data_IF_917157898254
#
_entry.id   IF_917157898254
#
_cell.length_a   1.000
_cell.length_b   1.000
_cell.length_c   1.000
_cell.angle_alpha   90.00
_cell.angle_beta   90.00
_cell.angle_gamma   90.00
#
_symmetry.space_group_name_H-M   'P 1'
#
loop_
_entity.id
_entity.type
_entity.pdbx_description
1 polymer ?
#
# COMPACT_ATOMS: atom_id res chain seq x y z
N UNK A 1 -11.74 3.97 18.96
CA UNK A 1 -10.59 3.11 18.39
C UNK A 1 -9.85 2.52 18.82
N UNK A 2 -8.99 1.46 18.10
CA UNK A 2 -7.40 0.90 18.91
C UNK A 2 -6.50 1.83 18.50
N UNK A 3 -5.52 2.20 19.52
CA UNK A 3 -4.34 2.89 19.19
C UNK A 3 -3.58 1.80 18.68
N UNK A 4 -2.98 2.42 17.51
CA UNK A 4 -2.11 1.81 16.09
C UNK A 4 -0.47 1.89 16.51
N UNK A 5 -0.81 2.95 17.19
CA UNK A 5 1.09 2.81 17.46
C UNK A 5 1.66 2.21 18.99
N UNK A 6 0.87 1.49 19.67
CA UNK A 6 1.33 0.67 20.27
C UNK A 6 1.90 -0.67 19.67
N UNK A 7 3.27 -1.09 20.09
CA UNK A 7 3.47 -2.33 19.73
C UNK A 7 3.09 -3.30 20.79
N UNK A 8 2.59 -4.58 20.67
CA UNK A 8 1.91 -5.63 20.61
C UNK A 8 2.45 -6.70 20.15
N UNK A 9 2.83 -7.53 21.32
CA UNK A 9 3.00 -9.14 20.98
C UNK A 9 1.98 -9.97 21.00
N UNK A 10 0.78 -9.24 21.26
CA UNK A 10 -0.45 -10.14 20.94
C UNK A 10 -1.50 -9.40 21.50
N UNK A 11 -2.56 -10.14 21.28
CA UNK A 11 -4.12 -9.43 21.69
C UNK A 11 -4.40 -9.63 23.46
N UNK A 12 -4.40 -8.93 23.75
CA UNK A 12 -4.70 -9.21 25.48
C UNK A 12 -6.12 -8.57 25.63
N UNK A 13 -7.28 -9.02 25.69
CA UNK A 13 -8.59 -8.57 25.64
C UNK A 13 -8.62 -7.28 26.84
N UNK A 14 -8.53 -7.63 28.26
CA UNK A 14 -8.19 -6.88 29.28
C UNK A 14 -7.75 -5.92 29.12
N UNK A 15 -6.56 -5.66 28.09
CA UNK A 15 -5.87 -4.47 28.05
C UNK A 15 -6.05 -4.00 26.95
N UNK A 16 -7.86 -4.66 26.48
CA UNK A 16 -8.07 -4.10 24.81
C UNK A 16 -9.31 -3.57 25.59
N UNK A 17 -9.91 -3.09 27.09
CA UNK A 17 -10.98 -3.18 27.27
C UNK A 17 -12.35 -3.69 27.15
N UNK A 18 -11.81 -4.96 27.19
CA UNK A 18 -12.40 -6.08 26.90
C UNK A 18 -13.25 -6.36 25.60
N UNK A 19 -12.38 -5.50 24.72
CA UNK A 19 -12.36 -5.51 22.89
C UNK A 19 -12.04 -6.81 22.47
N UNK A 20 -12.82 -7.82 21.99
CA UNK A 20 -12.23 -8.73 20.99
C UNK A 20 -11.93 -8.50 19.32
N UNK A 21 -10.87 -8.94 18.97
CA UNK A 21 -10.92 -8.65 17.68
C UNK A 21 -11.71 -8.70 16.56
N UNK A 22 -11.69 -7.78 15.61
CA UNK A 22 -13.05 -7.89 14.49
C UNK A 22 -12.27 -8.76 13.13
N UNK A 23 -11.28 -8.95 13.09
CA UNK A 23 -10.91 -9.76 11.99
C UNK A 23 -9.52 -10.88 12.68
N UNK A 24 -9.48 -11.96 12.17
CA UNK A 24 -8.46 -13.19 12.62
C UNK A 24 -8.26 -13.65 11.65
N UNK A 25 -6.51 -14.14 11.44
CA UNK A 25 -5.42 -14.63 9.84
C UNK A 25 -4.88 -15.37 11.12
N UNK A 26 -4.99 -16.73 10.75
CA UNK A 26 -4.01 -17.51 10.82
C UNK A 26 -3.26 -18.30 10.10
N UNK A 27 -1.84 -18.44 10.32
CA UNK A 27 -1.08 -18.94 9.40
C UNK A 27 -0.66 -20.06 10.15
N UNK A 28 -0.70 -21.37 9.22
CA UNK A 28 -1.00 -22.76 9.77
C UNK A 28 0.71 -23.29 9.33
N UNK A 29 1.13 -23.89 9.97
CA UNK A 29 2.68 -25.10 9.52
C UNK A 29 1.96 -26.52 9.72
N UNK A 30 3.31 -27.04 9.16
CA UNK A 30 2.96 -28.23 8.57
C UNK A 30 2.47 -28.63 10.08
N UNK A 31 3.22 -28.65 11.25
CA UNK A 31 3.25 -29.13 12.37
C UNK A 31 1.60 -29.28 12.51
N UNK A 32 0.92 -28.17 12.63
CA UNK A 32 -0.38 -27.98 13.17
C UNK A 32 -1.18 -28.02 12.05
N UNK A 33 -1.18 -28.48 10.88
CA UNK A 33 -1.55 -28.94 9.91
C UNK A 33 -3.17 -29.95 10.40
N UNK A 34 -2.44 -30.60 10.78
CA UNK A 34 -3.61 -31.66 11.81
C UNK A 34 -4.28 -31.30 12.82
N UNK A 35 -3.86 -30.08 13.47
CA UNK A 35 -4.28 -29.44 14.78
C UNK A 35 -5.79 -29.10 14.20
N UNK A 36 -6.56 -29.66 14.28
CA UNK A 36 -8.52 -29.34 13.94
C UNK A 36 -8.38 -27.89 14.13
N UNK A 37 -8.29 -27.60 12.68
CA UNK A 37 -9.14 -26.30 12.13
C UNK A 37 -10.53 -26.09 12.95
N UNK A 38 -11.45 -27.21 13.46
CA UNK A 38 -12.43 -27.06 14.23
C UNK A 38 -12.62 -26.59 15.77
N UNK A 39 -11.43 -26.36 16.50
CA UNK A 39 -11.73 -26.45 17.64
C UNK A 39 -11.50 -24.72 18.10
N UNK A 40 -10.46 -23.91 17.78
CA UNK A 40 -10.21 -22.74 17.18
C UNK A 40 -10.68 -21.97 16.04
N UNK A 41 -11.44 -22.61 15.42
CA UNK A 41 -13.04 -22.13 14.38
C UNK A 41 -14.18 -21.82 15.75
N UNK A 42 -13.90 -23.09 16.61
CA UNK A 42 -15.41 -23.31 17.21
C UNK A 42 -15.17 -21.86 18.75
N UNK A 43 -13.94 -21.64 19.16
CA UNK A 43 -13.90 -20.46 19.97
C UNK A 43 -13.87 -19.11 19.33
N UNK A 44 -12.98 -18.78 18.04
CA UNK A 44 -13.85 -17.68 17.45
C UNK A 44 -15.06 -17.32 16.99
N UNK A 45 -15.95 -18.79 16.67
CA UNK A 45 -17.30 -18.52 16.56
C UNK A 45 -18.06 -18.55 17.55
N UNK A 46 -17.86 -19.10 18.62
CA UNK A 46 -18.62 -18.73 19.96
C UNK A 46 -18.48 -18.41 20.98
N UNK A 47 -17.29 -18.35 21.46
CA UNK A 47 -16.57 -16.97 22.34
C UNK A 47 -16.15 -15.93 22.18
N UNK A 48 -15.22 -15.87 20.76
CA UNK A 48 -14.44 -14.57 20.68
C UNK A 48 -15.46 -13.40 20.28
N UNK A 49 -16.77 -13.94 18.94
CA UNK A 49 -17.40 -13.74 18.12
C UNK A 49 -16.51 -12.86 16.69
N UNK A 50 -15.63 -13.23 16.53
CA UNK A 50 -14.93 -12.42 15.50
C UNK A 50 -15.74 -12.66 14.27
N UNK A 51 -15.64 -11.18 13.87
CA UNK A 51 -16.91 -11.64 12.36
C UNK A 51 -16.19 -12.16 11.38
N UNK A 52 -14.72 -11.95 10.97
CA UNK A 52 -14.31 -12.58 10.43
C UNK A 52 -12.98 -13.91 10.68
N UNK A 53 -12.82 -14.41 10.29
CA UNK A 53 -12.04 -15.51 10.32
C UNK A 53 -11.11 -16.20 8.91
N UNK A 54 -9.78 -16.09 8.87
CA UNK A 54 -9.14 -16.55 7.66
C UNK A 54 -8.04 -17.24 8.18
N UNK A 55 -7.90 -18.50 7.21
CA UNK A 55 -6.92 -19.44 7.63
C UNK A 55 -5.57 -19.32 6.17
N UNK A 56 -4.57 -19.51 6.26
CA UNK A 56 -3.57 -19.90 5.30
C UNK A 56 -2.75 -20.73 6.01
N UNK A 57 -2.27 -21.64 4.83
CA UNK A 57 -0.48 -22.21 4.97
C UNK A 57 -0.05 -21.63 3.73
N UNK A 58 1.43 -21.22 4.20
CA UNK A 58 2.27 -20.99 3.13
C UNK A 58 2.92 -22.18 2.40
N UNK A 59 2.70 -23.22 2.61
CA UNK A 59 2.95 -23.90 1.94
C UNK A 59 1.98 -24.66 1.03
N UNK A 60 1.09 -23.64 0.79
CA UNK A 60 0.31 -24.46 -0.05
C UNK A 60 -0.40 -23.29 -0.47
N UNK A 61 -0.59 -22.54 -1.95
CA UNK A 61 -0.85 -21.13 -2.08
C UNK A 61 -2.38 -21.38 -2.30
N UNK A 62 -3.04 -22.00 -2.89
CA UNK A 62 -4.27 -22.15 -2.58
C UNK A 62 -5.13 -22.56 -1.38
N UNK A 63 -4.42 -22.72 -0.52
CA UNK A 63 -5.04 -22.64 0.93
C UNK A 63 -5.81 -21.80 1.55
N UNK A 64 -5.67 -20.71 1.03
CA UNK A 64 -6.76 -19.78 1.84
C UNK A 64 -8.23 -19.82 1.82
N UNK A 65 -8.67 -19.71 3.13
CA UNK A 65 -10.11 -19.98 3.39
C UNK A 65 -9.96 -18.89 4.65
N UNK A 66 -11.59 -18.93 4.30
CA UNK A 66 -12.48 -17.45 5.19
C UNK A 66 -13.76 -17.92 5.58
N UNK A 67 -14.17 -17.49 6.94
CA UNK A 67 -15.32 -17.42 7.21
C UNK A 67 -15.90 -16.02 7.54
N UNK A 68 -16.77 -15.43 7.84
CA UNK A 68 -17.90 -14.60 8.17
C UNK A 68 -19.02 -14.96 9.00
N UNK A 69 -18.97 -14.39 10.64
CA UNK A 69 -19.93 -15.00 11.07
C UNK A 69 -21.78 -13.95 10.61
N UNK A 70 -22.14 -14.70 9.99
CA UNK A 70 -23.99 -14.75 9.76
C UNK A 70 -25.01 -14.04 10.88
N UNK A 71 -26.24 -13.79 10.86
CA UNK A 71 -27.26 -13.16 11.45
C UNK A 71 -27.08 -14.28 12.73
N UNK A 72 -27.41 -15.71 12.40
CA UNK A 72 -27.58 -16.45 13.54
C UNK A 72 -25.75 -16.81 14.43
N UNK A 73 -25.05 -16.18 14.32
CA UNK A 73 -23.57 -16.41 15.00
C UNK A 73 -23.16 -17.37 15.13
N UNK A 74 -23.26 -17.74 13.63
CA UNK A 74 -22.82 -19.03 12.85
C UNK A 74 -21.55 -18.54 12.08
N UNK A 75 -19.83 -19.20 11.36
CA UNK A 75 -19.37 -18.81 10.37
C UNK A 75 -19.91 -19.39 9.27
N UNK A 76 -20.14 -18.88 8.44
CA UNK A 76 -20.13 -18.92 7.08
C UNK A 76 -18.95 -18.89 6.09
N UNK A 77 -18.57 -20.00 5.19
CA UNK A 77 -17.51 -20.01 4.24
C UNK A 77 -17.86 -18.34 3.15
N UNK A 78 -16.53 -18.08 2.92
CA UNK A 78 -16.59 -16.89 2.32
C UNK A 78 -16.22 -17.71 0.47
N UNK A 79 -17.02 -16.90 -0.34
CA UNK A 79 -16.63 -17.45 -1.54
C UNK A 79 -15.68 -16.62 -1.98
N UNK A 80 -14.65 -17.52 -2.92
CA UNK A 80 -13.57 -16.38 -3.44
C UNK A 80 -14.32 -15.93 -4.41
N UNK A 81 -13.54 -14.75 -5.07
CA UNK A 81 -13.69 -14.37 -6.63
C UNK A 81 -12.71 -15.17 -7.56
N UNK A 82 -12.72 -14.17 -8.74
CA UNK A 82 -11.81 -14.88 -9.80
C UNK A 82 -10.21 -14.72 -9.42
N UNK A 83 -9.99 -14.43 -8.36
CA UNK A 83 -8.57 -14.61 -8.36
C UNK A 83 -8.49 -15.25 -6.67
N UNK A 84 -9.37 -15.92 -6.28
CA UNK A 84 -8.83 -16.54 -5.58
C UNK A 84 -9.05 -16.27 -4.38
N UNK A 85 -9.36 -14.43 -3.83
CA UNK A 85 -9.60 -13.38 -3.07
C UNK A 85 -10.87 -14.00 -2.30
N UNK A 86 -10.57 -13.39 -0.84
CA UNK A 86 -12.31 -13.33 0.00
C UNK A 86 -12.14 -12.14 0.43
N UNK A 87 -13.03 -11.20 0.13
CA UNK A 87 -13.57 -10.63 1.01
C UNK A 87 -13.86 -10.21 2.61
N UNK A 88 -13.61 -9.24 3.48
CA UNK A 88 -13.35 -8.82 4.47
C UNK A 88 -14.28 -7.69 4.66
N UNK A 89 -15.58 -7.79 4.99
CA UNK A 89 -16.62 -6.93 5.46
C UNK A 89 -16.00 -6.20 6.62
N UNK A 90 -15.15 -6.46 7.34
CA UNK A 90 -14.79 -5.83 8.70
C UNK A 90 -13.76 -4.90 8.07
N UNK A 91 -12.59 -5.81 7.62
CA UNK A 91 -11.65 -4.31 7.07
C UNK A 91 -12.08 -3.72 6.01
N UNK A 92 -13.36 -3.99 4.52
CA UNK A 92 -13.51 -3.26 3.95
C UNK A 92 -12.48 -3.19 2.70
N UNK A 93 -11.88 -4.87 3.13
CA UNK A 93 -10.72 -4.89 1.76
C UNK A 93 -10.49 -6.54 1.46
N UNK A 94 -9.85 -6.79 0.80
CA UNK A 94 -9.81 -8.51 -0.31
C UNK A 94 -8.76 -8.73 0.60
N UNK A 95 -8.50 -9.93 0.98
CA UNK A 95 -7.62 -10.51 1.23
C UNK A 95 -6.95 -11.79 0.55
N UNK A 96 -6.27 -11.76 -0.03
CA UNK A 96 -5.66 -12.27 -1.09
C UNK A 96 -4.32 -12.79 -0.99
N UNK A 97 -4.15 -13.61 -1.77
CA UNK A 97 -2.25 -14.50 -1.91
C UNK A 97 -1.86 -13.43 -2.90
N UNK A 98 0.00 -13.00 -2.37
CA UNK A 98 0.84 -12.33 -3.28
C UNK A 98 1.69 -13.07 -3.08
N UNK A 99 2.50 -13.00 -4.48
CA UNK A 99 3.90 -13.85 -4.71
C UNK A 99 4.61 -12.69 -4.49
N UNK A 100 5.66 -12.81 -3.58
CA UNK A 100 7.13 -11.58 -3.55
C UNK A 100 8.03 -11.86 -2.37
N UNK A 101 8.91 -10.45 -2.29
CA UNK A 101 9.87 -11.02 -1.29
C UNK A 101 9.48 -10.09 -0.35
N UNK A 102 9.43 -10.51 1.06
CA UNK A 102 8.78 -9.33 2.22
C UNK A 102 10.12 -9.81 3.20
N UNK A 103 11.23 -8.51 3.18
CA UNK A 103 12.25 -8.46 3.91
C UNK A 103 13.73 -9.33 3.04
N UNK A 104 13.16 -10.47 3.71
CA UNK A 104 14.62 -11.98 3.23
C UNK A 104 13.92 -13.23 2.30
N UNK A 105 12.93 -12.69 2.51
CA UNK A 105 11.67 -14.48 2.25
C UNK A 105 11.35 -14.00 1.16
N UNK A 106 11.10 -14.77 -0.32
CA UNK A 106 10.33 -14.86 -1.33
C UNK A 106 9.31 -16.16 -1.18
N UNK A 107 8.21 -15.61 -0.97
CA UNK A 107 7.11 -16.76 -0.86
C UNK A 107 6.02 -16.13 -1.32
N UNK A 108 4.48 -16.82 -1.25
CA UNK A 108 3.41 -16.44 -1.18
C UNK A 108 2.69 -16.01 -0.16
N UNK A 109 2.48 -14.76 -0.12
CA UNK A 109 1.86 -14.17 1.52
C UNK A 109 0.82 -13.90 1.54
N UNK A 110 -0.10 -13.77 2.52
CA UNK A 110 -1.54 -12.85 2.78
C UNK A 110 -1.49 -11.74 2.33
N UNK A 111 -2.04 -10.92 1.77
CA UNK A 111 -1.84 -9.43 1.62
C UNK A 111 -3.41 -9.02 1.78
N UNK A 112 -3.25 -7.79 1.75
CA UNK A 112 -4.35 -6.99 1.61
C UNK A 112 -4.81 -6.20 0.05
N UNK A 113 -6.11 -6.12 -0.08
CA UNK A 113 -6.45 -5.07 -1.56
C UNK A 113 -7.30 -4.43 -1.09
N UNK A 114 -7.32 -2.67 -1.83
CA UNK A 114 -8.72 -2.38 -1.60
C UNK A 114 -9.85 -2.82 -2.78
N UNK A 115 -10.77 -1.74 -2.55
CA UNK A 115 -12.30 -2.53 -2.64
C UNK A 115 -11.69 -2.80 -4.53
N UNK A 116 -10.89 -1.64 -5.15
CA UNK A 116 -10.56 -1.97 -6.58
C UNK A 116 -9.53 -2.72 -6.75
N UNK A 117 -8.97 -4.02 -5.97
CA UNK A 117 -8.12 -4.42 -6.41
C UNK A 117 -6.53 -4.09 -6.31
N UNK A 118 -6.02 -2.85 -5.89
CA UNK A 118 -4.98 -2.53 -5.19
C UNK A 118 -4.40 -3.12 -3.98
N UNK A 119 -2.92 -3.57 -4.00
CA UNK A 119 -2.42 -3.98 -3.21
C UNK A 119 -2.24 -2.81 -1.94
N UNK A 120 -2.87 -3.03 -0.61
CA UNK A 120 -2.33 -2.02 0.06
C UNK A 120 -1.12 -2.30 0.54
N UNK A 121 -0.31 -0.97 0.56
CA UNK A 121 1.47 -1.00 0.77
C UNK A 121 1.46 -1.26 2.26
N UNK A 122 2.79 -1.96 2.79
CA UNK A 122 3.36 -1.74 4.42
C UNK A 122 3.74 -0.63 4.00
N UNK A 123 3.87 -0.27 5.56
CA UNK A 123 4.62 1.64 6.06
C UNK A 123 5.81 1.64 4.61
N UNK A 124 6.74 0.79 4.55
CA UNK A 124 8.01 0.70 4.51
C UNK A 124 7.91 0.83 2.88
N UNK A 125 7.11 -0.07 1.37
CA UNK A 125 7.22 0.13 0.25
C UNK A 125 6.20 0.98 -0.42
N UNK A 126 5.39 1.53 1.12
CA UNK A 126 4.55 3.13 0.73
C UNK A 126 5.85 4.19 0.62
N UNK A 127 6.89 4.30 1.53
CA UNK A 127 7.77 4.97 2.08
C UNK A 127 9.04 5.02 0.75
N UNK A 128 8.94 3.54 0.05
CA UNK A 128 9.81 3.48 -0.63
C UNK A 128 8.87 4.06 -2.01
N UNK A 129 8.14 3.84 -2.25
CA UNK A 129 7.53 4.68 -3.45
C UNK A 129 7.38 6.26 -3.37
N UNK A 130 7.23 7.12 -2.63
CA UNK A 130 7.14 8.14 -2.33
C UNK A 130 8.28 8.44 -2.40
N UNK A 131 9.32 7.89 -1.77
CA UNK A 131 10.65 8.41 -2.26
C UNK A 131 11.50 8.61 -3.91
N UNK A 132 10.71 7.62 -4.29
CA UNK A 132 10.94 7.37 -5.98
C UNK A 132 10.65 8.20 -6.62
N UNK A 133 9.26 8.76 -6.28
CA UNK A 133 7.94 9.61 -6.64
C UNK A 133 9.11 11.34 -6.20
N UNK A 134 9.47 11.68 -5.21
CA UNK A 134 9.87 12.28 -4.86
C UNK A 134 11.47 12.54 -5.41
N UNK A 135 12.39 11.78 -5.80
CA UNK A 135 12.96 11.70 -6.39
C UNK A 135 13.45 11.96 -8.29
N UNK A 136 12.02 11.30 -9.16
CA UNK A 136 11.61 11.82 -10.00
C UNK A 136 11.07 13.34 -10.40
N UNK A 137 10.38 13.40 -9.38
CA UNK A 137 9.50 15.05 -9.61
C UNK A 137 11.15 16.08 -9.46
N UNK A 138 11.79 15.28 -8.67
CA UNK A 138 13.36 16.34 -8.66
C UNK A 138 13.53 16.66 -9.62
N UNK A 139 14.43 15.53 -10.30
CA UNK A 139 15.05 15.21 -11.67
C UNK A 139 14.37 15.89 -12.53
N UNK A 140 13.40 15.61 -12.56
CA UNK A 140 12.04 16.25 -14.11
C UNK A 140 12.12 18.25 -13.29
N UNK A 141 12.29 18.41 -12.10
CA UNK A 141 12.45 19.96 -11.91
C UNK A 141 13.67 20.36 -12.44
N UNK A 142 14.72 20.15 -12.17
CA UNK A 142 16.28 20.28 -12.05
C UNK A 142 16.43 20.57 -13.87
N UNK A 143 15.59 19.24 -14.14
CA UNK A 143 15.95 19.03 -15.88
C UNK A 143 14.93 20.76 -16.74
N UNK A 144 13.75 20.68 -15.66
CA UNK A 144 13.57 21.88 -16.20
C UNK A 144 13.82 23.78 -15.83
N UNK A 145 14.73 23.52 -15.24
CA UNK A 145 15.24 25.01 -14.71
C UNK A 145 16.45 25.25 -15.64
N UNK A 146 17.25 23.73 -16.03
CA UNK A 146 18.36 24.01 -16.62
C UNK A 146 17.94 24.46 -17.99
N UNK A 147 16.85 23.70 -18.60
CA UNK A 147 16.06 23.84 -19.59
C UNK A 147 15.56 25.67 -19.61
N UNK A 148 15.29 26.21 -18.79
CA UNK A 148 14.39 27.70 -18.75
C UNK A 148 16.11 28.77 -18.71
N UNK A 149 17.19 28.36 -17.86
CA UNK A 149 18.38 28.84 -17.76
C UNK A 149 19.23 28.61 -19.00
N UNK A 150 19.32 27.94 -20.08
CA UNK A 150 19.47 27.42 -21.50
C UNK A 150 19.01 28.91 -22.58
N UNK A 151 17.08 28.92 -22.15
CA UNK A 151 16.58 29.58 -23.20
C UNK A 151 17.28 31.01 -22.56
N UNK A 152 17.43 31.80 -21.33
CA UNK A 152 17.38 32.58 -21.22
C UNK A 152 18.68 33.10 -21.38
N UNK A 153 19.76 32.35 -21.36
CA UNK A 153 21.40 32.44 -21.60
C UNK A 153 21.12 32.91 -23.31
N UNK A 154 20.16 31.62 -24.33
CA UNK A 154 20.47 31.99 -25.40
C UNK A 154 19.64 33.12 -26.06
N UNK A 155 18.91 33.47 -25.40
CA UNK A 155 18.00 34.72 -25.42
C UNK A 155 18.15 36.33 -25.12
N UNK A 156 19.42 35.97 -23.85
CA UNK A 156 20.31 37.51 -23.88
C UNK A 156 21.31 37.16 -24.97
N UNK A 157 22.21 36.36 -25.26
CA UNK A 157 22.84 36.65 -26.47
C UNK A 157 22.40 36.90 -27.72
N UNK A 158 21.04 36.89 -27.66
CA UNK A 158 20.62 37.31 -28.83
C UNK A 158 20.34 38.61 -29.16
N UNK A 159 19.69 39.22 -27.92
CA UNK A 159 19.53 40.61 -27.77
C UNK A 159 20.82 41.26 -27.80
N UNK A 160 21.80 40.94 -27.23
CA UNK A 160 23.12 41.16 -27.14
C UNK A 160 24.05 41.81 -28.20
N UNK A 161 23.62 40.10 -29.33
CA UNK A 161 23.91 40.70 -30.73
C UNK A 161 23.09 41.31 -31.56
N UNK A 162 21.52 41.77 -31.59
CA UNK A 162 21.03 42.65 -31.84
C UNK A 162 20.87 44.13 -31.53
N UNK A 163 21.43 44.31 -30.44
CA UNK A 163 22.11 45.49 -29.78
C UNK A 163 23.23 46.04 -30.33
N UNK A 164 24.24 45.23 -30.52
CA UNK A 164 25.07 45.47 -31.22
C UNK A 164 25.60 46.04 -32.62
N UNK A 165 24.29 45.08 -33.32
CA UNK A 165 23.87 45.64 -34.79
C UNK A 165 23.47 47.13 -34.87
N UNK A 166 22.41 46.95 -34.24
CA UNK A 166 21.56 48.15 -34.07
C UNK A 166 22.78 49.71 -34.05
N UNK A 167 23.96 49.64 -32.75
CA UNK A 167 24.52 50.65 -32.86
C UNK A 167 25.46 50.63 -34.01
N UNK A 168 25.78 49.86 -34.66
CA UNK A 168 26.47 49.71 -35.82
C UNK A 168 25.85 50.13 -37.11
N UNK A 169 24.64 50.15 -37.05
CA UNK A 169 23.47 50.97 -37.87
C UNK A 169 23.21 52.25 -37.52
N UNK A 170 23.23 52.73 -36.16
CA UNK A 170 23.70 54.34 -35.55
C UNK A 170 22.75 54.57 -35.11
N UNK A 171 21.78 53.50 -34.65
CA UNK A 171 20.15 53.42 -33.58
C UNK A 171 20.99 53.18 -32.32
N UNK A 172 19.65 53.74 -31.41
CA UNK A 172 19.98 54.15 -30.11
C UNK A 172 19.04 52.44 -29.53
N UNK A 173 19.79 51.40 -29.03
CA UNK A 173 19.00 50.01 -28.60
C UNK A 173 17.65 50.24 -27.48
N UNK A 174 18.30 51.45 -26.68
CA UNK A 174 17.54 52.17 -25.60
C UNK A 174 15.95 52.83 -26.06
N UNK A 175 16.44 53.14 -27.16
CA UNK A 175 15.46 54.97 -27.19
C UNK A 175 13.64 54.31 -27.06
N UNK A 176 13.48 52.80 -26.46
CA UNK A 176 12.18 52.73 -26.70
C UNK A 176 11.55 52.10 -25.32
N UNK A 177 12.54 52.35 -24.19
CA UNK A 177 12.69 51.69 -22.91
C UNK A 177 12.10 52.83 -21.85
N UNK A 178 11.95 54.19 -22.10
CA UNK A 178 11.09 55.46 -21.77
C UNK A 178 9.88 55.43 -21.54
#
# INVERSE_FOLDING_TARGET
DVDGTIPRQGWVVWEENGRYPDVIVELQSPSNANDDTGIKKDIYERVFRTPDYFVFSPFDPNSLRGWRLDSNQRYQPLVPNEQGWLWSQSLGFWVGTWEGTLELETATWVRFYDESGNLILLPEEAAQQQAEAAQQQAEAAQQQAEAAQQQAELERQRAEKLAARLRELGEDPNALNE
#
